data_IF_280314394427
#
_entry.id   IF_280314394427
#
_cell.length_a   1.000
_cell.length_b   1.000
_cell.length_c   1.000
_cell.angle_alpha   90.00
_cell.angle_beta   90.00
_cell.angle_gamma   90.00
#
_symmetry.space_group_name_H-M   'P 1'
#
loop_
_entity.id
_entity.type
_entity.pdbx_description
1 polymer ?
#
# COMPACT_ATOMS: atom_id res chain seq x y z
N UNK A 1 -14.41 27.75 6.52
CA UNK A 1 -14.49 26.32 5.99
C UNK A 1 -13.78 25.62 5.53
N UNK A 2 -12.44 25.37 6.28
CA UNK A 2 -11.20 24.54 5.72
C UNK A 2 -11.58 23.29 4.74
N UNK A 3 -11.48 23.16 3.68
CA UNK A 3 -11.54 21.23 3.66
C UNK A 3 -9.84 21.42 3.57
N UNK A 4 -10.01 20.52 4.52
CA UNK A 4 -8.43 19.89 4.31
C UNK A 4 -8.38 18.66 3.94
N UNK A 5 -7.69 18.75 2.38
CA UNK A 5 -7.28 17.46 2.10
C UNK A 5 -7.00 16.43 3.21
N UNK A 6 -7.20 15.66 3.98
CA UNK A 6 -6.48 14.86 4.76
C UNK A 6 -5.85 14.04 3.95
N UNK A 7 -5.02 13.68 3.13
CA UNK A 7 -4.20 12.57 2.63
C UNK A 7 -3.42 12.14 3.24
N UNK A 8 -3.26 12.64 4.74
CA UNK A 8 -2.71 12.05 5.24
C UNK A 8 -2.43 10.65 6.04
N UNK A 9 -1.88 9.54 5.37
CA UNK A 9 -1.86 7.91 5.96
C UNK A 9 -0.97 8.31 7.09
N UNK A 10 -1.74 8.11 7.92
CA UNK A 10 -1.36 8.61 9.50
C UNK A 10 -0.44 7.26 9.83
N UNK A 11 1.12 7.60 10.20
CA UNK A 11 2.42 6.58 10.37
C UNK A 11 1.81 5.53 10.82
N UNK A 12 0.63 5.19 11.83
CA UNK A 12 0.29 3.56 12.44
C UNK A 12 -0.07 2.85 11.29
N UNK A 13 -0.95 3.47 10.55
CA UNK A 13 -1.51 2.75 9.25
C UNK A 13 -0.48 2.48 8.39
N UNK A 14 0.49 3.01 8.03
CA UNK A 14 1.77 2.85 7.17
C UNK A 14 2.55 1.58 7.55
N UNK A 15 2.48 1.42 8.50
CA UNK A 15 3.56 0.25 8.74
C UNK A 15 2.86 -1.29 7.97
N UNK A 16 1.49 -1.29 8.74
CA UNK A 16 0.28 -2.06 8.36
C UNK A 16 0.27 -2.61 7.10
N UNK A 17 -0.38 -0.74 6.37
CA UNK A 17 0.21 -1.44 4.83
C UNK A 17 1.26 -2.21 3.96
N UNK A 18 2.70 -2.03 4.28
CA UNK A 18 3.65 -2.70 4.59
C UNK A 18 3.89 -4.14 4.86
N UNK A 19 3.13 -4.09 6.02
CA UNK A 19 3.08 -6.08 5.88
C UNK A 19 2.20 -6.68 5.41
N UNK A 20 1.17 -5.69 4.91
CA UNK A 20 0.27 -6.33 3.66
C UNK A 20 0.78 -6.49 2.49
N UNK A 21 1.21 -5.63 1.87
CA UNK A 21 1.82 -5.62 0.89
C UNK A 21 3.39 -6.28 0.68
N UNK A 22 4.23 -6.65 1.97
CA UNK A 22 4.85 -7.99 1.90
C UNK A 22 4.26 -9.42 2.07
N UNK A 23 2.82 -9.81 2.26
CA UNK A 23 2.29 -11.02 2.78
C UNK A 23 2.25 -11.32 1.45
N UNK A 24 1.55 -9.99 0.30
CA UNK A 24 0.80 -10.60 -0.94
C UNK A 24 2.48 -10.59 -1.29
N UNK A 25 3.41 -10.16 -1.64
CA UNK A 25 5.05 -10.44 -2.32
C UNK A 25 5.27 -12.15 -2.13
N UNK A 26 5.37 -12.21 -0.76
CA UNK A 26 5.70 -13.37 -0.37
C UNK A 26 4.70 -14.69 -1.46
N UNK A 27 3.21 -14.78 -1.46
CA UNK A 27 2.22 -15.79 -1.33
C UNK A 27 2.21 -15.42 -2.86
N UNK A 28 2.86 -14.35 -4.01
CA UNK A 28 2.21 -14.71 -5.07
C UNK A 28 3.78 -14.52 -5.67
N UNK A 29 3.91 -15.08 -6.82
CA UNK A 29 5.59 -15.08 -7.37
C UNK A 29 4.95 -14.31 -9.03
N UNK A 30 3.72 -14.77 -9.69
CA UNK A 30 3.54 -14.14 -10.66
C UNK A 30 2.35 -13.04 -10.56
N UNK A 31 1.23 -13.33 -9.91
CA UNK A 31 -0.02 -12.30 -9.64
C UNK A 31 0.19 -11.38 -9.14
N UNK A 32 1.26 -11.34 -8.25
CA UNK A 32 1.52 -10.38 -7.21
C UNK A 32 1.11 -8.61 -7.29
N UNK A 33 0.76 -8.34 -9.03
CA UNK A 33 1.10 -7.00 -9.16
C UNK A 33 -0.68 -6.39 -9.35
N UNK A 34 -1.36 -7.75 -9.87
CA UNK A 34 -2.48 -7.07 -9.80
C UNK A 34 -3.04 -7.42 -8.22
N UNK A 35 -2.92 -8.27 -7.61
CA UNK A 35 -3.03 -8.30 -6.14
C UNK A 35 -2.98 -7.03 -5.19
N UNK A 36 -1.49 -6.66 -5.36
CA UNK A 36 -1.08 -5.24 -4.74
C UNK A 36 -1.80 -4.27 -5.63
N UNK A 37 -2.24 -3.86 -6.89
CA UNK A 37 -3.52 -2.80 -7.25
C UNK A 37 -4.50 -3.06 -6.65
N UNK A 38 -5.44 -4.28 -6.42
CA UNK A 38 -6.37 -4.74 -5.63
C UNK A 38 -6.63 -4.25 -4.46
N UNK A 39 -5.50 -4.60 -3.57
CA UNK A 39 -5.43 -3.95 -2.42
C UNK A 39 -4.93 -2.66 -2.20
N UNK A 40 -4.21 -1.80 -2.91
CA UNK A 40 -4.25 -0.35 -2.79
C UNK A 40 -5.43 0.08 -3.40
N UNK A 41 -6.97 -0.19 -4.28
CA UNK A 41 -7.75 0.19 -4.47
C UNK A 41 -8.97 0.07 -3.37
N UNK A 42 -9.10 -1.36 -2.44
CA UNK A 42 -9.49 -1.35 -1.47
C UNK A 42 -9.39 -0.40 -0.45
N UNK A 43 -8.32 0.10 -0.02
CA UNK A 43 -7.64 0.78 1.06
C UNK A 43 -7.42 2.03 0.61
N UNK A 44 -7.89 2.73 -0.74
CA UNK A 44 -7.88 4.33 -0.90
C UNK A 44 -6.41 4.82 -1.42
N UNK A 45 -5.54 3.72 -1.27
CA UNK A 45 -4.05 3.62 -1.25
C UNK A 45 -3.24 4.31 -3.02
N UNK A 46 -3.06 5.62 -3.21
CA UNK A 46 -2.71 6.38 -4.37
C UNK A 46 -1.24 5.33 -4.87
N UNK A 47 -1.53 5.28 -6.50
CA UNK A 47 -0.72 4.13 -6.78
C UNK A 47 0.82 4.25 -6.64
N UNK A 48 1.05 6.17 -6.59
CA UNK A 48 2.73 6.38 -6.47
C UNK A 48 2.62 5.75 -5.23
N UNK A 49 2.02 5.69 -3.57
CA UNK A 49 2.44 5.15 -2.71
C UNK A 49 2.78 3.18 -2.39
N UNK A 50 2.30 2.90 -3.51
CA UNK A 50 2.34 1.42 -3.78
C UNK A 50 3.71 1.11 -3.96
N UNK A 51 4.54 1.85 -5.12
CA UNK A 51 6.21 2.06 -5.11
C UNK A 51 6.65 2.03 -3.95
N UNK A 52 6.22 2.66 -3.05
CA UNK A 52 6.96 3.07 -2.19
C UNK A 52 6.89 1.96 -0.76
N UNK A 53 5.65 1.53 -1.20
CA UNK A 53 5.64 0.18 -0.38
C UNK A 53 6.52 -0.72 -0.34
N UNK A 54 5.81 -1.42 -1.69
CA UNK A 54 6.79 -2.58 -2.51
C UNK A 54 8.24 -2.06 -1.89
N UNK A 55 9.12 -1.29 -2.34
CA UNK A 55 10.13 -1.10 -1.60
C UNK A 55 10.52 -1.31 0.01
N UNK A 56 9.61 -0.71 0.47
CA UNK A 56 9.72 -0.94 2.07
C UNK A 56 9.74 -2.18 2.42
N UNK A 57 8.62 -2.86 1.70
CA UNK A 57 8.22 -4.34 1.98
C UNK A 57 9.39 -5.46 1.66
N UNK A 58 10.40 -4.86 0.54
CA UNK A 58 11.11 -5.57 -0.10
C UNK A 58 13.17 -5.92 0.86
N UNK A 59 12.68 -5.18 2.13
CA UNK A 59 13.81 -5.72 2.97
C UNK A 59 13.24 -6.46 3.92
#
# INVERSE_FOLDING_TARGET
MLKVDNNMVDIEDFDLHVVAVFSIIIKHKFAMFDELKNYCKENDIPLKQLDRLIMMARL
#
